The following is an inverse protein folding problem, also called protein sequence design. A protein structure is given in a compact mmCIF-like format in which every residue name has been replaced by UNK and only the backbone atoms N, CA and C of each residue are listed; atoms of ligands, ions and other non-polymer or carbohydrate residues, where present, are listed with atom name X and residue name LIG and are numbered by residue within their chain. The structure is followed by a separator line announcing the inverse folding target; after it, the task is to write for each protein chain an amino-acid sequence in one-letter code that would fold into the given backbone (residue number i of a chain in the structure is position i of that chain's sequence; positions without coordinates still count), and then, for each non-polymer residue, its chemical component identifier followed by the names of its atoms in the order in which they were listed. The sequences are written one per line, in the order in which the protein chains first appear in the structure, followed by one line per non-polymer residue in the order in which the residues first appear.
data_IF_868558385483
#
_entry.id   IF_868558385483
#
_cell.length_a   1.000
_cell.length_b   1.000
_cell.length_c   1.000
_cell.angle_alpha   90.00
_cell.angle_beta   90.00
_cell.angle_gamma   90.00
#
_symmetry.space_group_name_H-M   'P 1'
#
loop_
_entity.id
_entity.type
_entity.pdbx_description
1 polymer ?
#
# COMPACT_ATOMS: atom_id res chain seq x y z
N UNK A 1 -0.93 15.88 11.81
CA UNK A 1 -1.99 14.08 11.79
C UNK A 1 -1.93 13.47 10.40
N UNK A 2 -1.53 11.96 11.03
CA UNK A 2 -1.56 11.71 9.90
C UNK A 2 -2.48 10.85 9.38
N UNK A 3 -3.68 10.73 8.08
CA UNK A 3 -4.63 10.05 7.94
C UNK A 3 -4.45 8.36 7.30
N UNK A 4 -5.49 7.66 7.88
CA UNK A 4 -5.00 6.62 7.23
C UNK A 4 -5.65 5.91 6.51
N UNK A 5 -5.77 5.13 5.70
CA UNK A 5 -6.57 4.05 4.87
C UNK A 5 -6.51 2.98 4.76
N UNK A 6 -7.32 1.97 5.47
CA UNK A 6 -7.41 0.53 5.48
C UNK A 6 -7.75 -0.18 4.53
N UNK A 7 -7.01 -1.55 4.11
CA UNK A 7 -7.63 -2.29 2.89
C UNK A 7 -7.50 -3.60 3.43
N UNK A 8 -8.72 -4.07 3.69
CA UNK A 8 -8.32 -5.98 4.40
C UNK A 8 -7.83 -6.75 3.05
N UNK A 9 -7.78 -6.92 2.21
CA UNK A 9 -7.21 -7.01 1.31
C UNK A 9 -6.69 -6.23 -0.47
N UNK A 10 -5.40 -5.88 -0.78
CA UNK A 10 -5.08 -5.30 -1.87
C UNK A 10 -4.20 -6.03 -2.85
N UNK A 11 -3.99 -5.11 -3.82
CA UNK A 11 -2.96 -5.68 -4.63
C UNK A 11 -1.38 -5.35 -4.09
N UNK A 12 -1.06 -4.13 -4.33
CA UNK A 12 -0.06 -3.42 -3.62
C UNK A 12 -0.45 -1.87 -3.30
N UNK A 13 0.00 -1.98 -1.35
CA UNK A 13 0.09 -0.91 -1.07
C UNK A 13 0.70 0.14 -1.78
N UNK A 14 1.91 0.20 -2.27
CA UNK A 14 2.71 0.88 -3.28
C UNK A 14 2.06 1.44 -4.25
N UNK A 15 1.45 0.56 -5.33
CA UNK A 15 1.14 0.39 -6.26
C UNK A 15 -0.34 1.34 -6.12
N UNK A 16 -1.34 1.08 -5.59
CA UNK A 16 -2.14 2.13 -5.30
C UNK A 16 -2.09 3.65 -4.75
N UNK A 17 -1.07 3.38 -3.60
CA UNK A 17 -0.48 5.25 -3.42
C UNK A 17 -0.24 5.69 -4.37
N UNK A 18 0.83 5.02 -5.30
CA UNK A 18 1.34 5.61 -6.60
C UNK A 18 0.28 6.14 -7.38
N UNK A 19 -0.42 5.10 -7.62
CA UNK A 19 -2.13 5.69 -8.89
C UNK A 19 -2.74 6.78 -8.38
N UNK A 20 -2.98 6.55 -6.82
CA UNK A 20 -3.83 7.54 -6.22
C UNK A 20 -2.86 9.27 -6.74
N UNK A 21 -1.77 9.18 -6.20
CA UNK A 21 -0.57 10.36 -6.40
C UNK A 21 -0.21 10.77 -8.01
N UNK A 22 -0.53 10.17 -8.73
CA UNK A 22 -0.56 9.97 -10.30
C UNK A 22 -1.69 11.01 -10.46
N UNK A 23 -3.21 10.43 -9.74
CA UNK A 23 -4.29 11.12 -10.24
C UNK A 23 -5.00 12.21 -9.24
N UNK A 24 -3.64 12.55 -8.15
CA UNK A 24 -4.35 13.51 -7.77
C UNK A 24 -5.16 13.67 -6.69
N UNK A 25 -5.67 11.89 -6.33
CA UNK A 25 -6.05 11.90 -4.99
C UNK A 25 -5.85 12.04 -3.82
N UNK A 26 -4.75 12.02 -3.71
CA UNK A 26 -3.90 11.68 -2.15
C UNK A 26 -3.23 13.03 -1.86
N UNK A 27 -3.29 13.34 -0.78
CA UNK A 27 -2.09 14.36 0.13
C UNK A 27 -1.27 14.11 0.99
N UNK A 28 -0.04 14.57 1.07
CA UNK A 28 0.61 14.42 1.99
C UNK A 28 0.18 14.15 3.56
N UNK A 29 1.12 13.36 4.39
CA UNK A 29 0.94 12.65 5.54
C UNK A 29 -0.38 11.49 5.66
N UNK A 30 -0.29 10.33 4.31
CA UNK A 30 -1.56 9.53 4.59
C UNK A 30 -0.67 8.51 4.64
N UNK A 31 -1.05 7.24 5.17
CA UNK A 31 -1.15 5.91 5.36
C UNK A 31 -1.63 4.96 5.06
N UNK A 32 -1.46 4.34 3.80
CA UNK A 32 -1.94 2.77 3.22
C UNK A 32 -1.40 1.93 3.99
N UNK A 33 -2.26 1.02 4.36
CA UNK A 33 -2.12 -0.24 5.18
C UNK A 33 -3.39 -1.18 4.85
N UNK A 34 -2.92 -2.46 5.06
CA UNK A 34 -3.50 -3.80 4.59
C UNK A 34 -2.98 -5.08 5.35
N UNK A 35 -3.94 -6.08 5.70
CA UNK A 35 -3.50 -7.03 6.23
C UNK A 35 -3.19 -8.16 5.70
N UNK A 36 -3.03 -7.92 4.13
CA UNK A 36 -2.85 -9.46 3.00
C UNK A 36 -2.56 -8.49 1.36
N UNK A 37 -1.75 -8.89 0.71
CA UNK A 37 -1.31 -8.19 0.01
C UNK A 37 -1.27 -9.05 -1.21
N UNK A 38 -1.89 -9.02 -2.37
CA UNK A 38 -1.95 -10.30 -3.88
C UNK A 38 -1.11 -10.07 -4.72
N UNK A 39 -0.51 -8.99 -4.73
CA UNK A 39 0.75 -9.01 -5.80
C UNK A 39 1.64 -7.44 -5.62
N UNK A 40 2.34 -8.15 -3.93
CA UNK A 40 3.19 -6.79 -3.42
C UNK A 40 4.58 -7.25 -4.04
N UNK A 41 5.06 -5.92 -4.27
CA UNK A 41 6.52 -5.18 -4.39
C UNK A 41 7.99 -5.19 -3.76
N UNK A 42 8.14 -6.13 -4.40
CA UNK A 42 10.12 -6.26 -3.12
C UNK A 42 10.81 -5.14 -3.81
N UNK A 43 12.08 -5.05 -3.63
CA UNK A 43 13.49 -4.45 -3.87
C UNK A 43 13.54 -5.37 -5.39
N UNK A 44 14.19 -4.42 -6.43
CA UNK A 44 14.59 -4.83 -7.75
C UNK A 44 13.02 -5.46 -8.08
N UNK A 45 12.45 -5.28 -7.87
CA UNK A 45 11.13 -5.54 -8.87
C UNK A 45 10.55 -7.40 -8.55
N UNK A 46 11.15 -7.82 -7.41
CA UNK A 46 10.89 -8.89 -6.65
C UNK A 46 9.57 -8.81 -6.67
N UNK A 47 8.68 -9.94 -6.46
CA UNK A 47 7.40 -10.12 -5.66
C UNK A 47 7.78 -10.61 -4.52
N UNK A 48 7.26 -9.45 -3.48
CA UNK A 48 6.52 -9.81 -2.11
C UNK A 48 5.62 -10.24 -1.59
N UNK A 49 5.82 -11.76 -1.25
CA UNK A 49 4.86 -12.45 -1.27
C UNK A 49 4.53 -12.76 0.67
N UNK A 50 3.62 -12.32 0.75
CA UNK A 50 3.32 -12.43 2.32
C UNK A 50 1.76 -13.27 2.57
N UNK A 51 1.53 -13.63 3.47
CA UNK A 51 0.52 -13.69 4.12
C UNK A 51 -0.78 -13.13 4.73
N UNK A 52 -1.64 -13.54 5.26
CA UNK A 52 -2.80 -12.58 5.56
C UNK A 52 -2.47 -12.69 6.99
N UNK A 53 -2.53 -11.44 7.68
CA UNK A 53 -2.54 -10.77 8.99
C UNK A 53 -1.12 -10.04 8.73
N UNK A 54 0.08 -10.48 7.89
CA UNK A 54 0.99 -9.36 7.96
C UNK A 54 1.16 -8.41 8.03
N UNK A 55 1.57 -7.51 8.50
CA UNK A 55 1.64 -5.84 8.60
C UNK A 55 2.07 -4.98 7.04
N UNK A 56 1.37 -4.44 6.23
CA UNK A 56 1.60 -3.99 4.85
C UNK A 56 1.41 -2.47 4.94
N UNK A 57 2.46 -1.82 4.87
CA UNK A 57 2.29 -0.20 4.95
C UNK A 57 2.68 0.68 4.03
N UNK A 58 2.41 1.59 3.14
CA UNK A 58 2.98 2.99 2.60
C UNK A 58 2.59 4.08 3.31
N UNK A 59 3.77 4.86 3.26
CA UNK A 59 3.45 6.33 3.91
C UNK A 59 4.10 7.24 2.28
N UNK A 60 3.18 8.41 3.11
CA UNK A 60 3.37 9.54 1.85
C UNK A 60 3.37 10.91 2.24
#
# INVERSE_FOLDING_TARGET
MIKYVYFPEITSTQKVLLEDLKKNRVEKNICYWSDYQTDGIGSRNNKWIGKKGNLFFLLL
#
